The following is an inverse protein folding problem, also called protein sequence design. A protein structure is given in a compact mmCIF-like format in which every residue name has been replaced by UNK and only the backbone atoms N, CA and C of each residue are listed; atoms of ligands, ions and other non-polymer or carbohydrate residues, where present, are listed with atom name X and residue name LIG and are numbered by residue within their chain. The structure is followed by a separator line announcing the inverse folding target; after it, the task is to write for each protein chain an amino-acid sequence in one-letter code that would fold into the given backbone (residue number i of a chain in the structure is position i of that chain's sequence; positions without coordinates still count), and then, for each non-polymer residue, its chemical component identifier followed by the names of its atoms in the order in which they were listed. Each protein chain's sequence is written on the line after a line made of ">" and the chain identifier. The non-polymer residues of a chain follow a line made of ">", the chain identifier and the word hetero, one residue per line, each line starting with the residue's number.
data_IF_190037598475
#
_entry.id   IF_190037598475
#
_cell.length_a   1.000
_cell.length_b   1.000
_cell.length_c   1.000
_cell.angle_alpha   90.00
_cell.angle_beta   90.00
_cell.angle_gamma   90.00
#
_symmetry.space_group_name_H-M   'P 1'
#
loop_
_entity.id
_entity.type
_entity.pdbx_description
1 polymer ?
#
# COMPACT_ATOMS: atom_id res chain seq x y z
N UNK A 1 -16.59 20.37 -12.77
CA UNK A 1 -16.39 19.44 -11.90
C UNK A 1 -16.07 20.13 -10.32
N UNK A 2 -16.93 19.41 -9.33
CA UNK A 2 -16.45 20.43 -8.28
C UNK A 2 -14.86 19.97 -7.79
N UNK A 3 -14.38 18.87 -7.89
CA UNK A 3 -13.10 18.37 -7.68
C UNK A 3 -12.06 19.78 -8.24
N UNK A 4 -12.13 19.94 -9.78
CA UNK A 4 -11.78 20.82 -10.37
C UNK A 4 -11.20 22.56 -10.13
N UNK A 5 -12.47 22.71 -9.22
CA UNK A 5 -12.96 24.25 -8.84
C UNK A 5 -11.88 23.55 -7.38
N UNK A 6 -12.30 23.22 -6.47
CA UNK A 6 -11.17 23.29 -5.11
C UNK A 6 -10.11 22.98 -5.83
N UNK A 7 -9.54 21.69 -6.51
CA UNK A 7 -8.01 21.81 -6.99
C UNK A 7 -7.46 23.22 -7.21
N UNK A 8 -8.06 23.92 -8.20
CA UNK A 8 -7.54 25.57 -8.90
C UNK A 8 -7.59 26.24 -7.34
N UNK A 9 -8.86 26.34 -6.40
CA UNK A 9 -8.74 26.89 -5.24
C UNK A 9 -7.73 26.93 -4.07
N UNK A 10 -6.95 25.43 -4.26
CA UNK A 10 -6.24 25.23 -3.24
C UNK A 10 -4.80 25.56 -3.77
N UNK A 11 -4.34 25.54 -5.08
CA UNK A 11 -3.48 25.92 -6.05
C UNK A 11 -3.52 27.91 -5.84
N UNK A 12 -4.37 28.22 -5.94
CA UNK A 12 -4.11 29.84 -5.89
C UNK A 12 -4.18 30.18 -4.29
N UNK A 13 -4.68 29.13 -3.47
CA UNK A 13 -4.03 29.68 -2.12
C UNK A 13 -2.77 29.75 -1.41
N UNK A 14 -1.52 28.33 -2.13
CA UNK A 14 -0.62 28.48 -1.77
C UNK A 14 0.02 27.83 -2.84
N UNK A 15 0.88 28.78 -3.51
CA UNK A 15 1.86 28.24 -4.97
C UNK A 15 2.96 28.10 -4.23
N UNK A 16 3.28 28.53 -3.43
CA UNK A 16 4.76 28.48 -3.33
C UNK A 16 5.31 27.82 -2.08
N UNK A 17 3.89 27.07 -1.31
CA UNK A 17 4.49 26.18 -0.24
C UNK A 17 5.13 25.11 -0.82
N UNK A 18 6.04 24.24 0.13
CA UNK A 18 6.73 22.89 0.09
C UNK A 18 5.46 21.86 -0.53
N UNK A 19 4.81 21.93 0.30
CA UNK A 19 3.28 21.08 -0.11
C UNK A 19 2.76 21.20 -1.37
N UNK A 20 3.06 22.17 -1.83
CA UNK A 20 2.48 22.69 -2.91
C UNK A 20 3.63 22.12 -4.36
N UNK A 21 4.36 22.37 -4.36
CA UNK A 21 5.99 21.52 -4.70
C UNK A 21 6.01 20.55 -4.99
N UNK A 22 5.78 19.70 -3.72
CA UNK A 22 5.34 18.46 -3.45
C UNK A 22 4.44 17.51 -4.45
N UNK A 23 3.22 18.18 -4.83
CA UNK A 23 2.40 17.83 -5.10
C UNK A 23 2.41 17.92 -6.72
N UNK A 24 2.87 18.98 -7.01
CA UNK A 24 3.41 19.12 -8.21
C UNK A 24 4.33 18.52 -9.00
N UNK A 25 5.71 17.61 -8.22
CA UNK A 25 6.43 16.23 -8.65
C UNK A 25 5.63 15.15 -8.63
N UNK A 26 4.90 15.04 -7.75
CA UNK A 26 4.25 13.86 -7.93
C UNK A 26 3.34 13.73 -8.94
N UNK A 27 2.41 14.50 -9.51
CA UNK A 27 1.69 14.69 -10.68
C UNK A 27 2.98 14.89 -11.59
N UNK A 28 4.05 15.41 -12.25
CA UNK A 28 4.89 15.10 -13.08
C UNK A 28 5.33 13.49 -13.05
N UNK A 29 5.44 12.90 -11.88
CA UNK A 29 5.71 11.14 -12.29
C UNK A 29 4.50 10.43 -12.57
N UNK A 30 3.28 10.77 -12.65
CA UNK A 30 2.26 10.31 -12.54
C UNK A 30 2.07 10.56 -14.12
N UNK A 31 2.32 11.37 -14.58
CA UNK A 31 2.58 11.92 -16.13
C UNK A 31 3.22 10.97 -16.95
N UNK A 32 4.37 11.40 -16.43
CA UNK A 32 5.64 10.28 -17.27
C UNK A 32 5.26 8.68 -17.26
N UNK A 33 4.64 8.14 -15.97
CA UNK A 33 4.52 6.78 -15.46
C UNK A 33 2.93 6.41 -17.04
N UNK A 34 2.01 7.35 -16.55
CA UNK A 34 0.88 7.63 -18.15
C UNK A 34 1.81 7.44 -19.38
N UNK A 35 2.44 8.32 -20.14
CA UNK A 35 3.06 8.14 -21.04
C UNK A 35 3.71 6.81 -21.27
N UNK A 36 3.93 6.45 -20.38
CA UNK A 36 4.81 4.89 -20.72
C UNK A 36 3.79 4.42 -20.82
N UNK A 37 2.73 4.24 -19.77
CA UNK A 37 1.59 3.26 -20.33
C UNK A 37 1.24 3.21 -21.54
N UNK A 38 0.89 4.41 -22.03
CA UNK A 38 0.47 4.73 -23.24
C UNK A 38 0.96 3.88 -24.53
N UNK A 39 2.03 4.28 -24.98
CA UNK A 39 3.17 4.01 -25.29
C UNK A 39 2.72 2.44 -25.60
N UNK A 40 2.91 1.68 -24.43
CA UNK A 40 2.93 0.10 -24.09
C UNK A 40 1.21 -0.16 -24.61
N UNK A 41 0.15 0.02 -24.35
CA UNK A 41 -1.22 0.04 -24.87
C UNK A 41 -1.93 0.99 -24.77
N UNK A 42 -2.43 1.69 -26.00
CA UNK A 42 -3.31 3.03 -25.92
C UNK A 42 -4.22 3.11 -24.48
N UNK A 43 -4.13 4.25 -23.81
CA UNK A 43 -4.68 4.40 -23.11
C UNK A 43 -6.35 5.14 -23.55
N UNK A 44 -7.48 4.57 -22.89
CA UNK A 44 -8.82 4.85 -23.22
C UNK A 44 -9.53 6.18 -22.45
N UNK A 45 -9.30 5.90 -21.38
CA UNK A 45 -10.03 6.48 -19.85
C UNK A 45 -8.98 6.63 -19.21
N UNK A 46 -8.99 7.57 -18.02
CA UNK A 46 -8.34 7.78 -17.28
C UNK A 46 -9.30 8.28 -15.97
N UNK A 47 -9.83 7.25 -14.78
CA UNK A 47 -10.99 7.49 -13.62
C UNK A 47 -10.20 7.85 -12.64
N UNK A 48 -10.54 9.08 -11.69
CA UNK A 48 -10.07 9.11 -10.05
C UNK A 48 -11.02 8.46 -9.73
N UNK A 49 -10.78 7.29 -8.94
CA UNK A 49 -11.60 6.42 -7.83
C UNK A 49 -11.42 6.58 -6.27
N UNK A 50 -11.27 7.44 -6.34
CA UNK A 50 -11.02 7.28 -4.70
C UNK A 50 -12.43 7.78 -3.69
N UNK A 51 -13.40 8.44 -4.39
CA UNK A 51 -14.81 8.12 -3.59
C UNK A 51 -15.94 6.97 -4.36
N UNK A 52 -15.58 6.97 -5.71
CA UNK A 52 -16.35 6.17 -6.53
C UNK A 52 -15.43 4.95 -7.57
N UNK A 53 -15.75 4.15 -7.43
CA UNK A 53 -15.37 3.13 -8.42
C UNK A 53 -15.59 2.66 -9.84
N UNK A 54 -14.80 2.32 -11.18
CA UNK A 54 -15.51 2.14 -12.10
C UNK A 54 -16.64 1.18 -11.83
N UNK A 55 -17.47 1.20 -13.15
CA UNK A 55 -18.32 -0.30 -12.96
C UNK A 55 -17.40 -1.48 -13.53
N UNK A 56 -17.77 -2.87 -12.61
CA UNK A 56 -16.94 -3.94 -12.73
C UNK A 56 -15.35 -3.62 -11.94
N UNK A 57 -15.07 -2.18 -11.04
CA UNK A 57 -14.17 -2.43 -9.86
C UNK A 57 -15.06 -2.86 -8.50
N UNK A 58 -14.18 -3.53 -7.54
CA UNK A 58 -14.72 -3.68 -6.62
C UNK A 58 -14.59 -2.49 -5.81
N UNK A 59 -15.56 -2.04 -4.98
CA UNK A 59 -15.60 -0.81 -4.03
C UNK A 59 -14.75 -1.48 -2.88
N UNK A 60 -14.08 -2.32 -2.50
CA UNK A 60 -12.70 -1.78 -1.44
C UNK A 60 -11.50 -2.24 -2.19
N UNK A 61 -11.37 -1.94 -3.92
CA UNK A 61 -10.37 -2.24 -4.37
C UNK A 61 -9.21 -0.83 -3.74
N UNK A 62 -8.38 -1.26 -3.63
CA UNK A 62 -7.30 0.11 -3.03
C UNK A 62 -6.80 1.23 -3.78
N UNK A 63 -7.29 0.69 -5.31
CA UNK A 63 -6.90 2.24 -6.30
C UNK A 63 -7.37 3.46 -6.21
N UNK A 64 -6.58 4.20 -6.22
CA UNK A 64 -6.98 5.92 -6.24
C UNK A 64 -7.11 6.90 -7.63
N UNK A 65 -6.89 5.73 -8.70
CA UNK A 65 -7.00 5.99 -9.98
C UNK A 65 -7.06 4.43 -10.79
N UNK A 66 -8.03 4.85 -11.94
CA UNK A 66 -7.83 3.58 -12.94
C UNK A 66 -7.66 4.46 -14.28
N UNK A 67 -6.94 3.48 -14.98
CA UNK A 67 -6.55 3.18 -16.43
C UNK A 67 -7.24 2.50 -16.99
N UNK A 68 -7.95 3.00 -18.21
CA UNK A 68 -8.95 2.00 -18.74
C UNK A 68 -7.77 1.91 -20.13
N UNK A 69 -7.45 0.60 -20.34
CA UNK A 69 -7.26 0.78 -22.28
C UNK A 69 -8.16 0.36 -22.89
N UNK A 70 -7.08 0.90 -24.27
CA UNK A 70 -8.32 0.00 -25.69
C UNK A 70 -9.02 -1.09 -25.87
N UNK A 71 -8.25 -2.09 -24.83
CA UNK A 71 -8.53 -3.55 -25.44
C UNK A 71 -9.25 -3.75 -23.95
N UNK A 72 -9.72 -3.14 -23.28
CA UNK A 72 -11.00 -3.12 -22.11
C UNK A 72 -9.82 -3.41 -20.89
N UNK A 73 -8.70 -3.63 -20.79
CA UNK A 73 -8.19 -3.89 -19.42
C UNK A 73 -8.01 -2.80 -18.42
N UNK A 74 -8.43 -2.62 -17.71
CA UNK A 74 -8.10 -1.75 -16.08
C UNK A 74 -7.07 -1.83 -15.34
N UNK A 75 -6.23 -0.98 -15.37
CA UNK A 75 -5.20 -0.83 -14.27
C UNK A 75 -5.22 0.19 -12.98
N UNK A 76 -5.64 -0.52 -12.09
CA UNK A 76 -5.95 0.31 -10.55
C UNK A 76 -4.21 0.91 -10.65
N UNK A 77 -4.32 2.01 -9.78
CA UNK A 77 -2.96 2.57 -9.14
C UNK A 77 -3.25 3.29 -7.99
N UNK A 78 -2.40 2.95 -6.92
CA UNK A 78 -2.35 3.70 -5.77
C UNK A 78 -1.23 4.67 -5.62
N UNK A 79 -1.91 5.47 -5.09
CA UNK A 79 -0.92 6.74 -5.30
C UNK A 79 -0.36 7.06 -3.80
N UNK A 80 0.89 7.02 -3.34
CA UNK A 80 1.25 6.97 -2.19
C UNK A 80 2.12 8.49 -2.07
N UNK A 81 2.02 9.43 -1.77
CA UNK A 81 2.82 10.88 -0.94
C UNK A 81 4.05 10.28 0.00
N UNK A 82 5.37 10.34 -0.96
CA UNK A 82 5.67 10.13 0.37
C UNK A 82 6.70 11.33 0.56
N UNK A 83 7.09 11.73 1.48
CA UNK A 83 7.84 13.15 2.05
C UNK A 83 9.21 12.86 1.77
N UNK A 84 10.28 13.85 1.98
CA UNK A 84 11.34 14.17 1.16
C UNK A 84 12.22 12.91 1.86
N UNK A 85 11.84 12.28 3.07
CA UNK A 85 12.76 11.16 3.76
C UNK A 85 11.95 9.83 3.49
N UNK A 86 10.94 9.75 2.53
CA UNK A 86 10.22 8.09 1.94
C UNK A 86 10.59 8.21 0.75
N UNK A 87 11.53 7.35 0.89
CA UNK A 87 12.32 6.49 -0.26
C UNK A 87 11.58 5.72 -0.84
N UNK A 88 10.98 5.18 -0.79
CA UNK A 88 9.98 3.80 -1.05
C UNK A 88 8.93 3.87 0.02
N UNK A 89 7.98 3.43 -1.15
CA UNK A 89 6.49 3.10 -1.02
C UNK A 89 6.53 2.44 0.27
N UNK A 90 6.11 2.31 1.80
CA UNK A 90 6.09 1.02 2.35
C UNK A 90 4.73 -0.04 2.08
N UNK A 91 5.25 -1.40 1.83
CA UNK A 91 4.22 -2.71 1.89
C UNK A 91 3.33 -1.97 2.97
N UNK A 92 2.19 -2.06 2.97
CA UNK A 92 1.03 -2.13 3.84
C UNK A 92 0.97 -3.58 4.34
N UNK A 93 0.80 -4.23 5.35
CA UNK A 93 1.19 -5.43 6.30
C UNK A 93 -0.11 -5.61 6.13
N UNK A 94 -1.45 -5.13 5.11
CA UNK A 94 -2.63 -6.37 4.85
C UNK A 94 -2.64 -6.89 4.05
N UNK A 95 -1.99 -7.81 3.94
CA UNK A 95 -1.54 -9.06 3.13
C UNK A 95 -2.92 -10.11 3.07
N UNK A 96 -3.62 -9.74 3.97
CA UNK A 96 -5.10 -10.90 3.93
C UNK A 96 -5.85 -11.04 2.74
N UNK A 97 -5.95 -10.30 2.05
CA UNK A 97 -6.57 -9.91 0.74
C UNK A 97 -5.95 -10.87 -0.50
N UNK A 98 -5.02 -10.51 -0.41
CA UNK A 98 -4.10 -11.37 -1.33
C UNK A 98 -4.35 -12.71 -1.27
N UNK A 99 -4.04 -13.68 -0.24
CA UNK A 99 -4.22 -14.82 0.08
C UNK A 99 -5.75 -15.24 0.38
N UNK A 100 -6.20 -14.35 0.73
CA UNK A 100 -8.19 -14.86 0.56
C UNK A 100 -8.06 -14.80 -0.90
N UNK A 101 -7.74 -14.03 -2.02
CA UNK A 101 -7.96 -14.20 -3.56
C UNK A 101 -7.79 -15.45 -4.03
N UNK A 102 -6.34 -16.25 -3.40
CA UNK A 102 -5.80 -17.42 -3.68
C UNK A 102 -6.80 -18.22 -2.80
N UNK A 103 -8.02 -18.19 -2.03
CA UNK A 103 -8.35 -19.30 -0.81
C UNK A 103 -7.48 -20.04 0.01
N UNK A 104 -6.08 -19.28 0.35
CA UNK A 104 -4.75 -19.63 0.86
C UNK A 104 -4.54 -19.15 2.12
N UNK A 105 -5.77 -19.55 2.91
CA UNK A 105 -6.09 -19.23 4.43
C UNK A 105 -4.96 -19.67 5.23
N UNK A 106 -5.14 -21.13 4.74
CA UNK A 106 -3.95 -22.09 5.66
C UNK A 106 -2.29 -21.34 5.49
N UNK A 107 -2.29 -20.54 4.48
CA UNK A 107 -0.96 -20.57 4.64
C UNK A 107 -0.51 -18.93 4.77
N UNK A 108 -1.55 -17.93 5.25
CA UNK A 108 -1.76 -16.88 6.00
C UNK A 108 -1.53 -17.23 7.49
N UNK A 109 -2.84 -18.25 7.89
CA UNK A 109 -1.97 -18.48 9.23
C UNK A 109 -0.22 -19.00 9.25
N UNK A 110 0.14 -19.51 8.85
CA UNK A 110 1.57 -20.10 8.58
C UNK A 110 2.31 -18.85 8.77
N UNK A 111 1.82 -17.83 7.47
CA UNK A 111 2.80 -16.65 7.50
C UNK A 111 2.61 -15.69 8.95
N UNK A 112 1.79 -15.67 9.35
CA UNK A 112 1.27 -15.05 10.86
C UNK A 112 2.26 -15.58 11.74
N UNK A 113 2.47 -17.08 11.85
CA UNK A 113 3.18 -17.85 12.79
C UNK A 113 4.58 -17.34 12.47
N UNK A 114 4.92 -17.36 11.54
CA UNK A 114 6.77 -16.87 11.05
C UNK A 114 6.60 -16.02 11.27
N UNK A 115 6.13 -14.67 11.05
CA UNK A 115 6.21 -13.69 11.29
C UNK A 115 6.70 -13.02 13.02
N UNK A 116 5.17 -13.68 13.60
CA UNK A 116 5.27 -13.58 15.10
C UNK A 116 6.45 -14.18 15.96
N UNK A 117 6.69 -15.55 15.19
CA UNK A 117 8.28 -15.99 15.68
C UNK A 117 9.34 -15.40 15.58
N UNK A 118 9.77 -15.13 14.57
CA UNK A 118 10.69 -14.41 14.18
C UNK A 118 11.41 -13.37 13.57
N UNK A 119 10.29 -12.23 14.34
CA UNK A 119 10.21 -10.44 14.07
C UNK A 119 9.27 -10.34 15.54
N UNK A 120 8.12 -10.84 15.65
CA UNK A 120 7.94 -9.56 16.52
C UNK A 120 7.79 -10.22 17.87
N UNK A 121 8.11 -11.37 18.69
CA UNK A 121 9.01 -12.20 19.33
C UNK A 121 10.01 -11.49 20.03
N UNK A 122 10.63 -10.83 19.14
CA UNK A 122 12.19 -9.86 19.63
C UNK A 122 11.60 -8.37 19.90
N UNK A 123 10.34 -8.06 20.03
CA UNK A 123 9.98 -7.10 20.53
C UNK A 123 9.29 -6.67 21.50
N UNK A 124 9.76 -6.27 22.46
CA UNK A 124 8.74 -6.07 23.98
C UNK A 124 7.61 -5.44 24.25
N UNK A 125 6.60 -5.97 24.73
CA UNK A 125 5.25 -6.11 25.11
C UNK A 125 4.02 -6.29 23.81
N UNK A 126 5.01 -7.36 23.26
CA UNK A 126 4.10 -8.01 21.83
C UNK A 126 3.55 -9.00 22.18
N UNK A 127 2.02 -9.27 22.30
CA UNK A 127 1.17 -10.12 21.98
C UNK A 127 1.35 -11.81 22.16
N UNK A 128 1.44 -12.73 22.95
CA UNK A 128 1.76 -14.32 22.80
C UNK A 128 1.09 -14.38 21.45
N UNK A 129 2.17 -15.28 20.71
CA UNK A 129 1.19 -16.26 19.59
C UNK A 129 0.04 -16.15 19.32
N UNK A 130 -0.78 -17.09 19.93
CA UNK A 130 -2.19 -16.86 20.49
C UNK A 130 -3.15 -16.00 20.22
N UNK A 131 -2.93 -14.83 20.95
CA UNK A 131 -3.82 -14.03 20.98
C UNK A 131 -2.84 -12.89 20.03
N UNK A 132 -1.85 -12.82 18.98
CA UNK A 132 -1.62 -12.66 17.87
C UNK A 132 -2.64 -12.71 16.60
N UNK A 133 -2.94 -14.24 17.37
CA UNK A 133 -3.52 -14.75 15.98
C UNK A 133 -5.00 -13.97 15.78
N UNK A 134 -5.63 -13.40 17.06
CA UNK A 134 -6.68 -12.87 16.97
C UNK A 134 -6.54 -11.61 16.12
N UNK A 135 -8.03 -10.96 15.74
CA UNK A 135 -8.42 -9.37 15.36
C UNK A 135 -7.57 -8.45 16.32
N UNK A 136 -7.90 -9.04 17.97
CA UNK A 136 -7.80 -7.88 18.98
C UNK A 136 -6.18 -7.89 19.18
N UNK A 137 -5.53 -8.76 19.28
CA UNK A 137 -3.98 -9.46 19.61
C UNK A 137 -3.31 -8.71 18.06
N UNK A 138 -3.69 -8.67 17.10
CA UNK A 138 -3.05 -7.93 15.78
C UNK A 138 -3.25 -6.46 16.06
N UNK A 139 -4.41 -6.18 16.60
CA UNK A 139 -4.61 -4.21 16.57
C UNK A 139 -3.21 -3.64 17.75
N UNK A 140 -3.34 -4.50 19.02
CA UNK A 140 -2.57 -4.14 20.13
C UNK A 140 -0.99 -4.79 19.58
N UNK A 141 -0.46 -6.02 18.86
CA UNK A 141 0.88 -5.96 17.94
C UNK A 141 1.12 -4.31 17.63
N UNK A 142 0.00 -4.08 16.51
CA UNK A 142 0.45 -2.88 15.52
C UNK A 142 0.61 -1.50 16.40
N UNK A 143 -0.27 -1.19 17.72
CA UNK A 143 0.34 -0.52 18.27
C UNK A 143 1.33 -0.57 19.01
N UNK A 144 2.07 -1.48 19.92
CA UNK A 144 3.16 -1.71 20.00
C UNK A 144 4.10 -1.53 18.89
N UNK A 145 4.13 -1.88 18.02
CA UNK A 145 5.29 -1.32 16.86
C UNK A 145 5.64 0.07 16.44
N UNK A 146 3.79 0.50 16.86
CA UNK A 146 3.75 1.90 16.82
C UNK A 146 4.65 2.89 17.83
N UNK A 147 4.40 2.49 19.07
CA UNK A 147 4.99 2.93 19.97
C UNK A 147 6.18 2.47 20.11
N UNK A 148 6.90 1.53 20.03
CA UNK A 148 8.43 0.93 19.80
C UNK A 148 9.06 1.89 18.65
N UNK A 149 8.50 1.75 17.90
CA UNK A 149 9.51 3.03 16.75
C UNK A 149 9.73 4.19 17.24
N UNK A 150 8.73 4.40 18.12
CA UNK A 150 8.92 6.27 18.35
C UNK A 150 9.82 6.25 19.56
N UNK A 151 10.12 5.18 20.51
CA UNK A 151 11.10 5.29 21.23
C UNK A 151 12.23 4.61 20.65
N UNK A 152 12.36 3.90 19.44
CA UNK A 152 13.52 2.74 19.38
C UNK A 152 13.88 3.08 17.99
N UNK A 153 14.02 3.80 17.42
CA UNK A 153 14.01 4.62 15.61
C UNK A 153 14.88 3.01 15.03
N UNK A 154 15.85 3.09 15.63
CA UNK A 154 16.55 2.47 14.31
C UNK A 154 15.87 0.81 14.84
N UNK A 155 15.96 0.41 15.81
CA UNK A 155 15.80 -0.69 16.10
C UNK A 155 14.67 -1.32 15.84
N UNK A 156 13.45 -0.18 15.37
CA UNK A 156 12.27 -0.96 14.32
C UNK A 156 12.54 -0.61 13.35
N UNK A 157 13.11 -0.28 12.52
CA UNK A 157 13.49 -0.32 11.15
C UNK A 157 14.22 -1.60 10.95
N UNK A 158 15.17 -2.19 11.85
CA UNK A 158 15.89 -3.88 11.23
C UNK A 158 14.72 -4.81 11.50
N UNK A 159 14.22 -4.68 12.79
CA UNK A 159 12.39 -5.18 12.84
C UNK A 159 11.72 -5.26 11.42
N UNK A 160 11.68 -3.97 10.89
CA UNK A 160 10.58 -3.71 9.60
C UNK A 160 11.22 -4.20 8.36
N UNK A 161 12.65 -4.52 8.21
CA UNK A 161 12.97 -4.52 7.58
C UNK A 161 12.85 -6.24 6.83
N UNK A 162 13.29 -6.83 8.27
CA UNK A 162 13.05 -8.19 8.32
C UNK A 162 11.72 -8.95 8.28
N UNK A 163 10.34 -8.19 8.37
CA UNK A 163 9.22 -8.24 7.96
C UNK A 163 9.04 -8.50 7.10
N UNK A 164 9.69 -7.04 5.98
CA UNK A 164 9.10 -7.43 4.58
C UNK A 164 9.81 -7.95 3.66
N UNK A 165 11.32 -8.58 4.01
CA UNK A 165 11.39 -9.94 3.66
C UNK A 165 10.67 -11.16 3.87
N UNK A 166 10.23 -11.44 4.94
CA UNK A 166 9.71 -12.81 5.00
C UNK A 166 8.09 -12.20 4.28
N UNK A 167 7.57 -11.08 4.30
CA UNK A 167 6.40 -11.02 3.47
C UNK A 167 6.81 -11.06 1.93
N UNK A 168 7.69 -10.36 1.70
CA UNK A 168 7.61 -10.36 0.15
C UNK A 168 7.96 -12.02 -0.08
N UNK A 169 8.98 -12.75 0.47
CA UNK A 169 9.16 -14.12 0.14
C UNK A 169 7.99 -15.04 -0.28
N UNK A 170 7.03 -14.79 1.17
CA UNK A 170 5.86 -15.39 0.98
C UNK A 170 4.58 -15.18 0.11
N UNK A 171 4.98 -13.84 -0.49
CA UNK A 171 3.80 -13.69 -1.52
C UNK A 171 4.26 -13.84 -3.22
N UNK A 172 5.85 -13.79 -3.49
CA UNK A 172 6.46 -14.95 -4.74
C UNK A 172 6.04 -16.10 -4.36
N UNK A 173 6.52 -17.07 -3.47
CA UNK A 173 6.24 -18.20 -3.39
C UNK A 173 4.46 -18.72 -3.46
N UNK A 174 3.76 -17.53 -2.92
CA UNK A 174 2.21 -17.73 -3.15
C UNK A 174 1.84 -17.49 -5.01
N UNK A 175 2.56 -16.89 -5.73
CA UNK A 175 2.60 -16.55 -7.03
C UNK A 175 3.19 -17.40 -7.47
N UNK A 176 4.28 -18.43 -7.68
CA UNK A 176 5.15 -19.23 -7.64
C UNK A 176 4.17 -20.86 -8.36
N UNK A 177 3.31 -20.77 -6.89
CA UNK A 177 2.60 -21.87 -6.61
C UNK A 177 0.99 -21.84 -7.35
N UNK A 178 0.83 -21.02 -7.76
CA UNK A 178 -0.47 -20.63 -8.00
C UNK A 178 -0.57 -20.19 -9.69
N UNK A 179 0.20 -20.27 -10.33
CA UNK A 179 0.71 -19.77 -11.56
C UNK A 179 0.34 -20.46 -12.74
#
# INVERSE_FOLDING_TARGET
>A
SQNREAAKETIAKAPDSSKYQIKMENALGILKYLRIQNKQSPIKNILWGYRAKPSGVDEKHPGDMYITFKDNKVLGVSLKAGGKSTHEAKLNTYVNPVWDAFGKQRELVALRKKLHKEVYSKIPDIPSETEYDTGKGRKITGNVLKDFNRTNNKKYEQYYDEQLEIMRGAIIDLFNKNS
#
